data_IF_505240289068
#
_entry.id   IF_505240289068
#
_cell.length_a   1.000
_cell.length_b   1.000
_cell.length_c   1.000
_cell.angle_alpha   90.00
_cell.angle_beta   90.00
_cell.angle_gamma   90.00
#
_symmetry.space_group_name_H-M   'P 1'
#
loop_
_entity.id
_entity.type
_entity.pdbx_description
1 polymer ?
#
# COMPACT_ATOMS: atom_id res chain seq x y z
N UNK A 1 -7.13 24.18 9.74
CA UNK A 1 -5.71 24.34 10.53
C UNK A 1 -6.20 23.17 12.08
N UNK A 2 -5.96 22.59 11.89
CA UNK A 2 -5.72 21.15 13.21
C UNK A 2 -4.49 21.45 13.90
N UNK A 3 -4.78 22.00 15.12
CA UNK A 3 -3.53 21.79 16.16
C UNK A 3 -3.73 20.83 17.41
N UNK A 4 -2.89 19.99 17.75
CA UNK A 4 -3.21 18.89 18.43
C UNK A 4 -2.18 18.62 19.72
N UNK A 5 -2.75 18.93 20.93
CA UNK A 5 -1.52 18.78 22.29
C UNK A 5 -0.98 17.36 22.55
N UNK A 6 0.02 17.07 22.35
CA UNK A 6 1.09 15.62 22.69
C UNK A 6 0.73 15.96 24.27
N UNK A 7 0.96 14.77 25.01
CA UNK A 7 1.94 15.04 26.21
C UNK A 7 2.92 13.66 25.56
N UNK A 8 3.97 13.98 26.05
CA UNK A 8 5.47 13.09 25.94
C UNK A 8 5.94 13.17 27.10
N UNK A 9 7.17 12.25 26.83
CA UNK A 9 8.17 12.54 27.73
C UNK A 9 9.46 13.07 26.94
N UNK A 10 10.57 13.77 27.66
CA UNK A 10 11.74 13.41 27.47
C UNK A 10 12.84 12.75 28.19
N UNK A 11 14.08 12.95 27.23
CA UNK A 11 15.03 11.96 27.64
C UNK A 11 15.09 11.46 29.23
N UNK A 12 14.84 12.55 29.79
CA UNK A 12 15.17 12.33 31.30
C UNK A 12 13.66 12.10 31.62
N UNK A 13 12.87 11.73 31.32
CA UNK A 13 11.46 11.13 31.55
C UNK A 13 10.57 11.95 32.38
N UNK A 14 11.20 13.30 32.37
CA UNK A 14 9.80 14.42 32.72
C UNK A 14 8.72 14.16 31.56
N UNK A 15 7.75 14.78 31.99
CA UNK A 15 6.28 15.37 31.21
C UNK A 15 6.81 16.49 30.54
N UNK A 16 6.19 16.48 29.57
CA UNK A 16 6.18 17.57 28.26
C UNK A 16 5.15 17.77 27.37
N UNK A 17 4.95 18.79 27.34
CA UNK A 17 3.63 18.93 26.58
C UNK A 17 4.10 19.81 25.17
N UNK A 18 3.62 19.41 24.19
CA UNK A 18 3.76 19.89 22.93
C UNK A 18 2.60 20.00 21.93
N UNK A 19 2.84 20.88 21.12
CA UNK A 19 1.58 21.66 20.00
C UNK A 19 2.17 20.65 18.68
N UNK A 20 1.30 19.93 18.08
CA UNK A 20 1.46 19.73 16.68
C UNK A 20 0.66 20.09 15.60
N UNK A 21 1.29 20.87 14.75
CA UNK A 21 0.43 21.78 13.44
C UNK A 21 0.85 20.46 12.51
N UNK A 22 -0.41 20.03 11.75
CA UNK A 22 -0.64 18.77 10.82
C UNK A 22 -0.43 19.71 9.58
N UNK A 23 -0.63 21.05 9.39
CA UNK A 23 -0.49 21.39 8.09
C UNK A 23 1.32 21.76 7.60
N UNK A 24 1.64 22.03 8.77
CA UNK A 24 3.12 22.70 8.72
C UNK A 24 4.17 21.20 9.25
N UNK A 25 3.58 19.92 9.89
CA UNK A 25 4.20 19.00 10.91
C UNK A 25 4.95 19.82 11.30
N UNK A 26 4.65 20.62 11.72
CA UNK A 26 5.60 21.35 13.08
C UNK A 26 5.90 21.04 14.26
N UNK A 27 6.24 20.71 15.40
CA UNK A 27 5.97 20.21 16.37
C UNK A 27 6.88 21.77 17.37
N UNK A 28 5.49 22.19 18.02
CA UNK A 28 5.87 23.46 19.01
C UNK A 28 6.05 23.35 20.51
N UNK A 29 6.34 23.54 20.89
CA UNK A 29 6.42 24.09 22.62
C UNK A 29 4.85 24.79 22.72
N UNK A 30 5.16 24.85 24.73
CA UNK A 30 3.32 25.33 24.93
C UNK A 30 3.18 27.12 24.53
N UNK A 31 4.07 27.73 24.20
CA UNK A 31 4.70 29.49 23.54
C UNK A 31 4.31 28.87 22.59
N UNK A 32 4.00 28.44 21.71
CA UNK A 32 4.08 28.09 20.23
C UNK A 32 5.19 28.49 19.65
N UNK A 33 6.51 28.42 20.30
CA UNK A 33 8.30 28.13 19.78
C UNK A 33 7.89 27.00 19.09
N UNK A 34 9.26 26.48 17.89
CA UNK A 34 9.50 25.59 17.57
C UNK A 34 10.42 24.41 18.39
N UNK A 35 9.71 23.17 18.52
CA UNK A 35 10.31 22.29 19.16
C UNK A 35 11.83 22.37 18.59
N UNK A 36 13.46 22.17 19.58
CA UNK A 36 14.60 21.82 19.08
C UNK A 36 14.72 20.88 18.62
N UNK A 37 14.45 20.50 17.54
CA UNK A 37 14.66 19.16 16.85
C UNK A 37 16.11 19.26 15.97
N UNK A 38 16.74 18.47 15.77
CA UNK A 38 17.84 17.96 13.90
C UNK A 38 16.77 18.22 12.86
N UNK A 39 16.25 19.41 12.65
CA UNK A 39 15.50 19.39 11.24
C UNK A 39 16.34 19.12 10.16
N UNK A 40 15.60 18.32 9.39
CA UNK A 40 16.06 18.19 7.95
C UNK A 40 16.03 19.11 6.84
N UNK A 41 16.68 19.85 6.45
CA UNK A 41 16.44 20.88 5.10
C UNK A 41 15.77 19.91 4.23
N UNK A 42 15.03 20.13 3.51
CA UNK A 42 14.52 19.94 2.40
C UNK A 42 13.69 21.07 1.82
N UNK A 43 13.80 21.14 0.80
CA UNK A 43 12.54 22.31 0.12
C UNK A 43 11.32 21.08 0.02
N UNK A 44 9.87 21.31 -0.12
CA UNK A 44 8.71 20.51 -0.52
C UNK A 44 8.41 21.86 -1.04
N UNK A 45 7.90 21.50 -2.27
CA UNK A 45 7.21 21.95 -3.50
C UNK A 45 5.63 21.15 -3.18
N UNK A 46 4.71 22.39 -2.63
CA UNK A 46 3.35 21.62 -2.09
C UNK A 46 2.87 21.69 -3.42
N UNK A 47 2.66 19.96 -4.07
CA UNK A 47 2.12 19.64 -5.36
C UNK A 47 0.80 20.82 -6.16
N UNK A 48 1.23 21.73 -6.98
CA UNK A 48 0.27 21.85 -7.36
C UNK A 48 -1.00 21.19 -8.33
N UNK A 49 -1.82 20.89 -7.37
CA UNK A 49 -2.60 20.00 -8.11
C UNK A 49 -3.92 20.58 -9.40
N UNK A 50 -3.23 20.56 -10.17
CA UNK A 50 -4.13 20.75 -11.45
C UNK A 50 -5.43 20.24 -11.43
N UNK A 51 -6.09 20.87 -11.90
CA UNK A 51 -7.89 20.05 -12.18
C UNK A 51 -7.51 19.44 -13.12
N UNK A 52 -7.67 18.19 -13.44
CA UNK A 52 -7.53 17.50 -14.39
C UNK A 52 -9.21 17.22 -15.08
N UNK A 53 -9.41 17.32 -16.15
CA UNK A 53 -10.55 17.52 -17.19
C UNK A 53 -10.01 16.80 -18.51
N UNK A 54 -11.30 16.88 -19.42
CA UNK A 54 -10.95 16.08 -20.79
C UNK A 54 -10.58 17.11 -21.42
N UNK A 55 -10.17 18.25 -21.14
CA UNK A 55 -9.78 19.32 -21.74
C UNK A 55 -8.49 19.29 -21.57
N UNK A 56 -7.77 19.04 -19.97
CA UNK A 56 -6.61 19.36 -19.57
C UNK A 56 -6.22 17.74 -18.30
N UNK A 57 -6.24 17.21 -19.86
CA UNK A 57 -6.16 15.37 -19.13
C UNK A 57 -4.52 15.61 -18.57
N UNK A 58 -3.81 16.33 -17.97
CA UNK A 58 -2.40 16.32 -16.71
C UNK A 58 -1.64 14.85 -17.41
N UNK A 59 -0.49 15.50 -17.80
CA UNK A 59 0.65 14.80 -18.36
C UNK A 59 1.59 14.70 -17.31
N UNK A 60 1.73 13.19 -16.64
CA UNK A 60 2.52 12.84 -16.09
C UNK A 60 3.98 12.14 -17.03
N UNK A 61 4.69 12.77 -17.61
CA UNK A 61 5.99 12.10 -18.54
C UNK A 61 7.10 11.28 -17.95
N UNK A 62 7.48 11.47 -16.86
CA UNK A 62 8.35 10.79 -16.57
C UNK A 62 8.18 10.41 -14.72
N UNK A 63 7.33 9.68 -14.24
CA UNK A 63 7.15 9.11 -13.20
C UNK A 63 8.39 7.92 -12.75
N UNK A 64 8.45 8.47 -11.39
CA UNK A 64 9.73 7.64 -10.62
C UNK A 64 8.62 6.05 -10.19
N UNK A 65 7.59 6.14 -10.47
CA UNK A 65 6.48 4.52 -9.98
C UNK A 65 5.58 4.49 -11.13
N UNK A 66 5.66 3.73 -11.72
CA UNK A 66 4.27 2.86 -13.25
C UNK A 66 4.00 1.84 -12.45
N UNK A 67 2.38 2.87 -12.04
CA UNK A 67 1.19 1.27 -11.49
C UNK A 67 0.57 1.03 -12.75
N UNK A 68 0.81 -0.19 -13.02
CA UNK A 68 0.10 -0.70 -14.16
C UNK A 68 -1.48 -1.70 -13.59
N UNK A 69 -2.31 -1.44 -14.17
CA UNK A 69 -3.68 -2.21 -13.45
C UNK A 69 -3.89 -3.19 -14.78
N UNK A 70 -3.78 -4.77 -14.41
CA UNK A 70 -3.99 -5.62 -15.52
C UNK A 70 -5.72 -6.21 -15.26
N UNK A 71 -6.47 -5.44 -14.70
CA UNK A 71 -7.93 -5.73 -14.73
C UNK A 71 -8.62 -5.52 -13.17
N UNK A 72 -9.68 -5.47 -13.24
CA UNK A 72 -10.25 -5.65 -11.91
C UNK A 72 -10.88 -7.09 -10.97
N UNK A 73 -10.68 -8.03 -11.80
CA UNK A 73 -11.56 -9.93 -11.87
C UNK A 73 -10.44 -10.20 -11.03
N UNK A 74 -11.16 -10.90 -9.36
CA UNK A 74 -10.12 -11.55 -8.94
C UNK A 74 -10.68 -12.69 -8.30
N UNK A 75 -9.86 -13.65 -7.96
CA UNK A 75 -11.14 -14.81 -7.26
C UNK A 75 -10.93 -14.94 -5.52
N UNK A 76 -11.45 -13.52 -5.48
CA UNK A 76 -11.57 -13.44 -3.70
C UNK A 76 -12.86 -12.32 -3.90
N UNK A 77 -13.37 -12.64 -2.69
CA UNK A 77 -14.62 -11.80 -2.23
C UNK A 77 -14.79 -11.16 -1.39
N UNK A 78 -13.72 -9.98 -0.76
CA UNK A 78 -13.35 -9.33 0.25
C UNK A 78 -14.51 -8.70 0.79
N UNK A 79 -15.24 -9.24 2.45
CA UNK A 79 -15.90 -8.03 2.87
C UNK A 79 -15.72 -6.49 2.49
N UNK A 80 -14.60 -6.42 2.48
CA UNK A 80 -14.05 -4.81 2.90
C UNK A 80 -13.55 -4.51 1.51
N UNK A 81 -13.24 -5.42 0.20
CA UNK A 81 -13.03 -4.59 -0.85
C UNK A 81 -13.27 -3.46 -1.35
N UNK A 82 -12.79 -2.51 -1.69
CA UNK A 82 -13.67 -1.11 -2.35
C UNK A 82 -13.61 -1.37 -3.91
N UNK A 83 -12.97 -2.27 -4.76
CA UNK A 83 -12.93 -2.60 -5.69
C UNK A 83 -14.51 -3.49 -6.30
N UNK A 84 -14.82 -4.01 -5.53
CA UNK A 84 -15.55 -4.81 -5.32
C UNK A 84 -17.30 -4.23 -6.16
N UNK A 85 -17.43 -3.47 -5.87
CA UNK A 85 -18.79 -2.31 -6.93
C UNK A 85 -18.09 -1.42 -8.10
N UNK A 86 -16.36 -1.78 -8.32
CA UNK A 86 -15.86 -0.46 -9.42
C UNK A 86 -16.68 -1.08 -10.83
N UNK A 87 -17.08 -0.19 -11.40
CA UNK A 87 -17.75 -0.68 -12.34
C UNK A 87 -16.47 -1.52 -13.60
N UNK A 88 -16.32 -2.51 -13.79
CA UNK A 88 -15.19 -3.11 -14.94
C UNK A 88 -15.06 -2.20 -16.02
N UNK A 89 -13.76 -2.17 -15.95
CA UNK A 89 -13.80 -1.65 -17.76
C UNK A 89 -13.16 -2.77 -18.50
N UNK A 90 -13.58 -2.99 -19.98
CA UNK A 90 -13.15 -3.97 -20.27
C UNK A 90 -11.64 -4.87 -20.20
N UNK A 91 -11.91 -6.16 -19.74
CA UNK A 91 -10.89 -6.45 -19.05
C UNK A 91 -9.61 -7.35 -20.05
N UNK A 92 -8.50 -6.93 -19.65
CA UNK A 92 -7.36 -7.03 -20.90
C UNK A 92 -7.00 -8.36 -21.13
N UNK A 93 -6.19 -8.52 -22.45
CA UNK A 93 -5.48 -9.57 -22.45
C UNK A 93 -4.43 -10.09 -23.22
N UNK A 94 -2.98 -11.19 -23.44
CA UNK A 94 -2.03 -10.63 -23.67
C UNK A 94 -2.15 -9.86 -24.39
N UNK A 95 -3.25 -10.36 -25.74
CA UNK A 95 -3.45 -9.42 -27.16
C UNK A 95 -3.39 -8.27 -26.55
N UNK A 96 -3.35 -7.30 -26.30
CA UNK A 96 -3.37 -6.17 -25.60
C UNK A 96 -1.68 -5.56 -25.47
N UNK A 97 -1.20 -6.49 -24.72
CA UNK A 97 0.89 -6.48 -24.62
C UNK A 97 1.19 -5.68 -25.74
N UNK A 98 1.28 -6.00 -26.82
CA UNK A 98 1.95 -5.30 -28.13
C UNK A 98 1.44 -3.54 -28.31
N UNK A 99 0.24 -3.21 -28.14
CA UNK A 99 -0.07 -2.46 -28.01
C UNK A 99 0.38 -1.25 -27.45
N UNK A 100 0.21 -1.62 -25.67
CA UNK A 100 0.59 -1.12 -24.45
C UNK A 100 1.65 -0.77 -24.15
N UNK A 101 2.94 -1.70 -24.69
CA UNK A 101 4.23 -1.21 -24.99
C UNK A 101 4.99 -0.26 -25.89
N UNK A 102 3.83 -0.02 -27.39
CA UNK A 102 4.36 1.18 -27.80
C UNK A 102 3.43 2.25 -27.27
N UNK A 103 2.25 2.11 -26.49
CA UNK A 103 2.14 3.50 -25.45
C UNK A 103 2.52 3.71 -24.56
N UNK A 104 3.47 2.79 -24.14
CA UNK A 104 4.62 4.15 -22.80
C UNK A 104 5.54 4.24 -23.74
N UNK A 105 6.49 3.68 -24.73
CA UNK A 105 7.30 3.60 -25.25
C UNK A 105 6.71 6.05 -26.12
N UNK A 106 5.74 5.84 -26.62
CA UNK A 106 5.29 7.17 -27.17
C UNK A 106 5.29 8.12 -25.61
N UNK A 107 5.19 7.74 -24.33
CA UNK A 107 4.32 8.68 -23.23
C UNK A 107 5.74 8.81 -22.22
N UNK A 108 6.84 7.91 -22.31
CA UNK A 108 7.77 7.84 -20.88
C UNK A 108 8.83 8.56 -21.49
N UNK A 109 9.44 9.83 -21.63
CA UNK A 109 10.83 10.15 -21.89
C UNK A 109 12.20 9.29 -20.98
N UNK A 110 11.41 8.81 -19.69
CA UNK A 110 12.16 8.50 -18.97
C UNK A 110 11.92 6.90 -18.46
N UNK A 111 12.83 6.23 -18.19
CA UNK A 111 13.01 4.78 -17.16
C UNK A 111 12.14 5.32 -16.08
N UNK A 112 11.02 3.76 -15.70
CA UNK A 112 10.31 4.27 -14.56
C UNK A 112 11.39 3.59 -13.48
N UNK A 113 11.99 3.68 -12.52
CA UNK A 113 12.90 3.62 -11.30
C UNK A 113 11.79 2.50 -10.48
N UNK A 114 10.72 2.28 -10.27
CA UNK A 114 9.70 1.19 -9.94
C UNK A 114 8.27 1.09 -11.03
N UNK A 115 8.26 -0.46 -11.33
CA UNK A 115 7.00 -0.76 -11.55
C UNK A 115 6.14 -1.81 -11.55
N UNK A 116 4.72 -1.20 -11.23
CA UNK A 116 4.22 -2.62 -10.03
C UNK A 116 2.71 -2.75 -10.77
N UNK A 117 2.53 -3.79 -11.04
CA UNK A 117 1.41 -4.62 -11.29
C UNK A 117 0.34 -4.84 -10.13
N UNK A 118 -0.93 -4.49 -10.43
CA UNK A 118 -2.17 -4.32 -10.10
C UNK A 118 -3.17 -4.73 -11.02
N UNK A 119 -4.67 -4.93 -9.68
CA UNK A 119 -5.50 -5.73 -10.52
C UNK A 119 -6.47 -5.97 -9.25
N UNK A 120 -7.75 -6.53 -9.12
CA UNK A 120 -8.15 -7.86 -8.95
C UNK A 120 -7.09 -8.48 -7.69
N UNK A 121 -7.10 -9.75 -8.76
CA UNK A 121 -5.97 -10.45 -8.38
C UNK A 121 -4.76 -10.57 -9.31
N UNK A 122 -3.80 -10.07 -9.14
CA UNK A 122 -2.38 -10.10 -10.58
C UNK A 122 -2.45 -10.88 -11.05
N UNK A 123 -2.55 -12.37 -10.41
CA UNK A 123 -2.04 -13.94 -10.73
C UNK A 123 -3.01 -14.27 -11.75
N UNK A 124 -4.41 -13.92 -11.72
CA UNK A 124 -5.36 -14.35 -12.22
C UNK A 124 -5.47 -13.87 -13.56
N UNK A 125 -4.51 -12.85 -13.99
CA UNK A 125 -3.83 -12.15 -15.30
C UNK A 125 -2.90 -13.08 -15.49
N UNK A 126 -1.98 -14.07 -15.07
CA UNK A 126 -0.85 -14.68 -15.26
C UNK A 126 -0.63 -14.82 -16.88
N UNK A 127 -1.49 -14.79 -17.97
CA UNK A 127 -1.04 -14.90 -19.23
C UNK A 127 -0.57 -13.98 -19.72
N UNK A 128 -1.69 -13.12 -19.42
CA UNK A 128 -1.19 -11.24 -19.86
C UNK A 128 0.23 -10.54 -19.09
N UNK A 129 0.52 -10.96 -17.43
CA UNK A 129 1.27 -10.78 -16.87
C UNK A 129 2.51 -11.07 -17.10
N UNK A 130 2.34 -12.36 -17.47
CA UNK A 130 4.26 -12.83 -18.12
C UNK A 130 4.63 -11.97 -18.68
N UNK A 131 4.26 -12.24 -20.03
CA UNK A 131 4.58 -11.41 -21.28
C UNK A 131 5.03 -10.30 -21.45
N UNK A 132 4.21 -9.39 -20.65
CA UNK A 132 4.21 -7.94 -20.39
C UNK A 132 5.48 -7.22 -19.05
N UNK A 133 5.34 -8.28 -18.21
CA UNK A 133 6.43 -8.29 -17.28
C UNK A 133 7.97 -8.65 -17.87
N UNK A 134 7.91 -9.44 -18.23
CA UNK A 134 9.41 -9.91 -19.28
C UNK A 134 9.68 -8.83 -20.61
N UNK A 135 8.62 -7.95 -21.23
CA UNK A 135 9.23 -7.15 -21.94
C UNK A 135 9.44 -5.85 -21.49
N UNK A 136 8.98 -5.96 -20.06
CA UNK A 136 9.14 -4.29 -19.54
C UNK A 136 10.53 -4.80 -18.62
N UNK A 137 11.16 -6.07 -18.56
CA UNK A 137 12.18 -6.70 -17.64
C UNK A 137 13.27 -6.41 -18.69
N UNK A 138 13.08 -6.56 -19.91
CA UNK A 138 13.81 -6.39 -20.98
C UNK A 138 13.95 -4.87 -21.23
N UNK A 139 13.14 -4.43 -21.60
CA UNK A 139 13.23 -2.89 -21.58
C UNK A 139 13.82 -1.23 -20.56
N UNK A 140 13.45 -2.17 -19.62
CA UNK A 140 13.82 -1.40 -18.11
C UNK A 140 14.59 -2.86 -16.89
N UNK A 141 15.68 -2.94 -17.57
CA UNK A 141 16.59 -3.30 -16.97
C UNK A 141 16.73 -3.16 -15.20
N UNK A 142 16.68 -2.22 -14.95
CA UNK A 142 16.96 -1.53 -13.70
C UNK A 142 16.06 -1.20 -12.87
N UNK A 143 15.00 -1.37 -13.51
CA UNK A 143 13.47 -0.42 -12.61
C UNK A 143 13.02 -1.97 -11.48
N UNK A 144 12.63 -1.80 -10.28
CA UNK A 144 12.34 -2.63 -9.14
C UNK A 144 10.91 -3.60 -9.78
N UNK A 145 10.36 -4.17 -9.87
CA UNK A 145 9.25 -4.74 -10.10
C UNK A 145 8.47 -5.20 -8.40
N UNK A 146 7.44 -4.57 -8.74
CA UNK A 146 6.45 -5.26 -7.84
C UNK A 146 4.97 -5.71 -7.85
N UNK A 147 3.96 -6.48 -7.47
CA UNK A 147 3.26 -7.15 -7.38
C UNK A 147 2.70 -7.51 -5.54
N UNK A 148 1.07 -7.62 -5.64
CA UNK A 148 0.85 -8.19 -4.52
C UNK A 148 -0.20 -9.03 -4.68
N UNK A 149 -0.55 -9.97 -4.06
CA UNK A 149 -1.21 -10.97 -4.34
C UNK A 149 -2.02 -11.52 -3.24
N UNK A 150 -2.77 -12.35 -3.24
CA UNK A 150 -3.96 -12.96 -2.28
C UNK A 150 -3.03 -14.72 -1.69
N UNK A 151 -2.33 -14.95 -2.83
CA UNK A 151 -1.16 -16.10 -2.54
C UNK A 151 -2.00 -17.11 -2.68
N UNK A 152 -3.09 -17.32 -2.87
CA UNK A 152 -3.86 -18.32 -3.38
C UNK A 152 -3.45 -19.48 -4.57
N UNK A 153 -2.89 -18.17 -5.95
CA UNK A 153 -2.10 -18.97 -7.08
C UNK A 153 -0.80 -19.41 -7.03
N UNK A 154 -0.50 -19.56 -6.01
CA UNK A 154 0.98 -19.37 -5.89
C UNK A 154 1.47 -20.57 -5.90
N UNK A 155 2.33 -21.10 -7.02
CA UNK A 155 3.17 -22.33 -6.94
C UNK A 155 4.21 -22.28 -7.46
N UNK A 156 5.39 -23.69 -7.68
CA UNK A 156 6.48 -23.53 -8.00
C UNK A 156 7.09 -23.06 -8.99
N UNK A 157 5.82 -23.34 -10.45
CA UNK A 157 6.38 -22.52 -11.16
C UNK A 157 6.35 -21.13 -11.43
N UNK A 158 5.42 -20.26 -10.89
CA UNK A 158 5.20 -18.90 -10.66
C UNK A 158 5.87 -18.61 -9.53
N UNK A 159 6.63 -19.48 -8.97
CA UNK A 159 7.62 -18.76 -7.82
C UNK A 159 8.73 -18.50 -8.38
N UNK A 160 9.32 -19.80 -9.39
CA UNK A 160 9.91 -19.55 -9.78
C UNK A 160 10.47 -18.11 -10.73
N UNK A 161 9.63 -18.31 -11.80
CA UNK A 161 9.28 -16.59 -12.50
C UNK A 161 9.56 -15.62 -11.54
N UNK A 162 8.80 -15.52 -10.62
CA UNK A 162 8.57 -13.75 -10.04
C UNK A 162 9.91 -13.56 -9.40
N UNK A 163 10.76 -14.83 -9.07
CA UNK A 163 11.86 -14.88 -8.09
C UNK A 163 13.33 -14.71 -9.40
N UNK A 164 13.12 -14.88 -10.39
CA UNK A 164 14.06 -15.02 -11.69
C UNK A 164 13.79 -13.57 -12.41
N UNK A 165 12.20 -13.26 -12.18
CA UNK A 165 12.56 -11.88 -12.87
C UNK A 165 12.46 -10.67 -12.15
N UNK A 166 13.20 -11.10 -10.65
CA UNK A 166 13.33 -9.94 -9.68
C UNK A 166 12.68 -9.23 -8.70
N UNK A 167 10.94 -9.83 -9.20
CA UNK A 167 10.09 -8.89 -8.24
C UNK A 167 9.78 -9.05 -6.60
N UNK A 168 9.23 -8.26 -5.70
CA UNK A 168 8.84 -7.63 -5.24
C UNK A 168 7.69 -8.05 -4.63
N UNK A 169 7.60 -8.90 -3.84
CA UNK A 169 5.96 -9.37 -3.27
C UNK A 169 5.43 -9.39 -2.28
N UNK A 170 4.09 -8.41 -2.28
CA UNK A 170 3.35 -8.75 -0.72
C UNK A 170 2.46 -9.49 -1.04
N UNK A 171 2.27 -10.89 -0.08
CA UNK A 171 1.12 -11.30 -0.05
C UNK A 171 0.37 -11.09 1.00
N UNK A 172 -1.03 -10.76 0.32
CA UNK A 172 -2.02 -9.94 1.29
C UNK A 172 -2.75 -11.10 1.76
N UNK A 173 -2.19 -11.55 3.58
CA UNK A 173 -3.19 -12.19 4.74
C UNK A 173 -3.35 -11.09 6.03
N UNK A 174 -4.21 -11.65 6.58
CA UNK A 174 -4.87 -10.68 7.25
C UNK A 174 -4.61 -11.48 8.69
N UNK A 175 -3.82 -12.33 8.74
CA UNK A 175 -3.35 -13.83 9.99
C UNK A 175 -4.66 -13.88 10.73
N UNK A 176 -5.10 -13.48 12.03
CA UNK A 176 -6.18 -13.89 12.26
C UNK A 176 -7.64 -13.72 11.92
N UNK A 177 -7.41 -12.60 11.58
CA UNK A 177 -8.34 -11.72 10.73
C UNK A 177 -9.04 -12.48 9.13
N UNK A 178 -8.34 -13.15 9.09
CA UNK A 178 -8.13 -13.83 7.30
C UNK A 178 -9.61 -13.74 6.96
N UNK A 179 -10.83 -14.58 7.97
CA UNK A 179 -11.76 -14.60 7.39
C UNK A 179 -12.69 -13.76 6.87
N UNK A 180 -12.76 -12.54 6.75
CA UNK A 180 -12.86 -10.97 6.12
C UNK A 180 -12.48 -10.94 4.68
N UNK A 181 -11.57 -11.28 4.66
CA UNK A 181 -10.63 -11.55 3.23
C UNK A 181 -11.69 -12.43 2.18
N UNK A 182 -11.59 -13.87 3.07
CA UNK A 182 -12.09 -14.62 2.37
C UNK A 182 -11.59 -16.04 2.62
N UNK A 183 -11.44 -17.04 1.44
CA UNK A 183 -10.60 -18.38 1.88
C UNK A 183 -9.39 -18.07 2.24
N UNK A 184 -8.70 -19.07 3.47
CA UNK A 184 -7.61 -19.10 4.08
C UNK A 184 -6.79 -19.62 3.32
N UNK A 185 -5.85 -19.14 1.91
CA UNK A 185 -5.29 -19.61 1.62
C UNK A 185 -3.72 -20.82 1.84
N UNK A 186 -4.09 -20.66 3.51
CA UNK A 186 -2.82 -20.82 4.64
C UNK A 186 -3.70 -22.39 5.50
N UNK A 187 -4.53 -22.21 5.19
CA UNK A 187 -5.13 -23.44 5.50
C UNK A 187 -5.26 -24.34 4.05
N UNK A 188 -5.15 -24.12 2.93
CA UNK A 188 -5.00 -24.72 1.92
C UNK A 188 -3.48 -25.38 1.72
N UNK A 189 -2.92 -26.69 1.56
CA UNK A 189 -2.55 -27.39 1.56
C UNK A 189 -1.21 -27.00 0.67
N UNK A 190 -1.68 -26.74 -0.47
CA UNK A 190 -1.06 -26.47 -1.87
C UNK A 190 -1.02 -25.04 -1.81
N UNK A 191 -1.78 -23.88 -1.48
CA UNK A 191 -1.45 -22.82 -1.47
C UNK A 191 -0.60 -22.11 -0.55
N UNK A 192 -0.49 -22.74 0.55
CA UNK A 192 -0.07 -22.74 1.97
C UNK A 192 1.73 -23.31 1.68
N UNK A 193 1.57 -24.41 0.63
CA UNK A 193 3.19 -24.63 0.22
C UNK A 193 3.85 -23.81 -1.02
N UNK A 194 3.12 -23.42 -1.50
CA UNK A 194 3.58 -22.31 -2.83
C UNK A 194 3.82 -20.99 -1.94
N UNK A 195 2.86 -20.65 -0.37
CA UNK A 195 3.40 -19.06 -0.30
C UNK A 195 4.75 -19.54 0.50
N UNK A 196 4.46 -20.28 1.34
CA UNK A 196 6.24 -20.82 1.77
C UNK A 196 6.92 -21.05 1.25
N UNK A 197 7.43 -21.71 0.09
CA UNK A 197 8.28 -21.82 -0.89
C UNK A 197 8.75 -20.27 -1.40
N UNK A 198 7.55 -19.45 -1.85
CA UNK A 198 8.31 -18.20 -2.16
C UNK A 198 8.94 -17.40 -1.28
N UNK A 199 8.43 -17.49 0.08
CA UNK A 199 8.68 -16.75 1.11
C UNK A 199 9.82 -17.25 1.13
N UNK A 200 10.38 -18.29 1.47
CA UNK A 200 12.15 -19.50 1.70
C UNK A 200 12.60 -18.43 0.27
N UNK A 201 12.39 -18.37 -1.19
CA UNK A 201 13.41 -17.66 -1.95
C UNK A 201 13.65 -16.37 -1.68
N UNK A 202 12.15 -15.69 -1.51
CA UNK A 202 12.76 -14.20 -1.47
C UNK A 202 13.23 -13.38 0.16
N UNK A 203 12.78 -14.06 1.06
CA UNK A 203 13.33 -13.53 2.12
C UNK A 203 14.53 -13.03 2.73
N UNK A 204 15.47 -14.00 2.16
CA UNK A 204 17.03 -13.49 2.66
C UNK A 204 17.04 -12.17 1.67
N UNK A 205 16.27 -11.76 0.38
CA UNK A 205 16.76 -11.11 -0.24
C UNK A 205 16.18 -9.44 0.23
N UNK A 206 14.85 -9.74 1.51
CA UNK A 206 14.05 -8.69 1.82
C UNK A 206 12.95 -8.25 0.69
N UNK A 207 12.94 -9.36 -0.44
CA UNK A 207 11.97 -9.33 -1.76
C UNK A 207 10.01 -9.82 -1.14
N UNK A 208 10.41 -9.92 -0.03
CA UNK A 208 8.90 -10.81 0.36
C UNK A 208 8.00 -9.67 1.39
N UNK A 209 6.78 -9.81 1.70
CA UNK A 209 6.34 -9.14 3.14
C UNK A 209 4.77 -9.50 3.02
N UNK A 210 4.62 -10.15 4.24
CA UNK A 210 2.78 -10.11 4.51
C UNK A 210 2.37 -8.70 4.63
N UNK A 211 1.52 -8.55 4.15
CA UNK A 211 0.75 -6.76 4.24
C UNK A 211 -1.09 -7.69 4.93
N UNK A 212 -1.29 -6.97 6.12
CA UNK A 212 -2.58 -7.39 6.61
C UNK A 212 -3.31 -6.18 6.53
N UNK A 213 -4.73 -6.19 6.51
CA UNK A 213 -5.58 -4.82 7.13
C UNK A 213 -5.94 -5.10 8.22
N UNK A 214 -5.85 -3.59 8.92
CA UNK A 214 -6.52 -4.00 10.65
C UNK A 214 -7.95 -3.34 9.98
N UNK A 215 -8.69 -4.19 10.81
CA UNK A 215 -10.19 -3.85 10.96
C UNK A 215 -10.92 -4.68 12.42
N UNK A 216 -12.31 -4.37 12.27
CA UNK A 216 -12.95 -4.30 13.63
C UNK A 216 -12.34 -5.29 14.74
N UNK A 217 -12.67 -6.02 14.09
CA UNK A 217 -12.47 -7.56 14.81
C UNK A 217 -10.86 -8.56 15.05
N UNK A 218 -10.36 -7.63 14.18
CA UNK A 218 -8.52 -7.48 13.78
C UNK A 218 -8.22 -6.30 14.19
N UNK A 219 -7.53 -5.83 15.52
CA UNK A 219 -7.14 -4.52 15.64
C UNK A 219 -5.61 -4.56 16.24
N UNK A 220 -5.23 -5.95 16.58
CA UNK A 220 -4.45 -6.24 17.09
C UNK A 220 -3.27 -6.81 16.72
N UNK A 221 -1.87 -5.05 16.25
CA UNK A 221 -1.07 -6.09 15.74
C UNK A 221 -0.08 -6.97 15.86
N UNK A 222 -0.23 -6.81 17.46
CA UNK A 222 0.83 -7.87 18.32
C UNK A 222 0.35 -9.48 17.82
N UNK A 223 -0.99 -9.77 17.89
CA UNK A 223 -1.33 -10.77 17.46
C UNK A 223 -1.39 -11.25 15.65
N UNK A 224 -1.47 -10.22 14.59
CA UNK A 224 -1.20 -10.36 13.67
C UNK A 224 0.60 -10.64 13.53
N UNK A 225 0.87 -9.72 14.23
CA UNK A 225 2.79 -10.08 14.07
C UNK A 225 2.88 -11.78 14.94
N UNK A 226 2.54 -11.89 15.37
CA UNK A 226 2.67 -13.03 16.59
C UNK A 226 1.97 -14.74 15.70
N UNK A 227 1.18 -14.45 14.56
CA UNK A 227 0.69 -15.41 13.72
C UNK A 227 1.47 -15.57 12.72
N UNK A 228 2.26 -14.34 12.21
CA UNK A 228 2.93 -14.14 10.75
C UNK A 228 5.01 -14.73 11.73
N UNK A 229 5.11 -14.31 12.60
CA UNK A 229 5.81 -15.43 13.52
C UNK A 229 6.24 -16.88 13.61
N UNK A 230 5.20 -17.25 14.34
CA UNK A 230 4.83 -19.03 14.07
C UNK A 230 4.79 -19.93 12.74
N UNK A 231 3.97 -18.75 11.92
CA UNK A 231 3.90 -19.55 10.35
C UNK A 231 5.38 -19.53 9.48
N UNK A 232 6.27 -18.63 9.93
CA UNK A 232 7.54 -18.39 9.29
C UNK A 232 8.39 -19.19 10.10
N UNK A 233 9.11 -18.74 11.46
CA UNK A 233 9.85 -19.11 11.98
C UNK A 233 10.96 -17.73 12.74
N UNK A 234 11.00 -16.82 11.58
CA UNK A 234 11.50 -15.70 11.41
C UNK A 234 11.06 -14.21 11.70
N UNK A 235 11.80 -13.77 12.84
CA UNK A 235 11.89 -12.88 13.78
C UNK A 235 12.23 -11.73 12.74
N UNK A 236 12.63 -11.54 12.17
CA UNK A 236 12.88 -10.22 10.75
C UNK A 236 12.03 -10.04 10.12
N UNK A 237 10.55 -11.10 9.99
CA UNK A 237 9.80 -11.04 9.08
C UNK A 237 9.29 -9.59 8.56
N UNK A 238 9.03 -9.07 7.67
CA UNK A 238 8.31 -7.74 6.75
C UNK A 238 6.78 -7.95 6.89
N UNK A 239 6.33 -7.51 7.95
CA UNK A 239 4.83 -7.35 8.04
C UNK A 239 4.07 -5.72 7.61
N UNK A 240 3.39 -5.47 6.38
CA UNK A 240 2.57 -4.07 6.68
C UNK A 240 1.58 -4.28 7.07
N UNK A 241 1.23 -2.95 7.63
CA UNK A 241 0.17 -2.41 7.99
C UNK A 241 -0.52 -2.26 6.51
N UNK A 242 -2.04 -2.41 6.00
CA UNK A 242 -2.20 -2.47 5.02
C UNK A 242 -3.10 -0.69 5.08
N UNK A 243 -4.60 -0.97 5.53
CA UNK A 243 -5.06 0.16 6.16
C UNK A 243 -5.99 0.00 7.08
N UNK A 244 -6.53 0.99 8.00
CA UNK A 244 -8.04 0.29 8.20
C UNK A 244 -9.09 0.18 7.51
N UNK A 245 -10.12 -0.58 7.39
CA UNK A 245 -11.28 -0.77 6.72
C UNK A 245 -11.89 0.37 6.82
N UNK A 246 -12.13 0.74 5.72
CA UNK A 246 -12.85 2.32 5.20
C UNK A 246 -14.82 1.78 4.96
N UNK A 247 -15.75 2.42 5.41
CA UNK A 247 -16.94 1.86 5.26
C UNK A 247 -17.35 2.43 3.71
N UNK A 248 -17.12 1.78 2.57
CA UNK A 248 -17.64 1.88 1.39
C UNK A 248 -18.47 1.64 1.03
N UNK A 249 -19.24 -0.12 1.71
CA UNK A 249 -20.08 -0.37 1.90
C UNK A 249 -21.03 -1.30 3.37
N UNK A 250 -21.92 -1.82 2.89
CA UNK A 250 -22.07 -2.59 4.13
C UNK A 250 -21.43 -3.74 4.95
N UNK A 251 -20.64 -3.90 4.04
CA UNK A 251 -19.34 -5.27 4.39
C UNK A 251 -18.20 -4.74 4.88
N UNK A 252 -17.67 -3.09 4.14
CA UNK A 252 -16.59 -2.82 4.79
C UNK A 252 -17.58 -1.74 5.99
N UNK A 253 -18.40 -1.47 6.38
CA UNK A 253 -19.07 -1.06 7.45
C UNK A 253 -18.79 -1.89 8.89
N UNK A 254 -19.04 -3.44 8.16
CA UNK A 254 -19.13 -4.11 9.46
C UNK A 254 -17.69 -4.63 10.03
N UNK A 255 -17.13 -4.30 8.82
CA UNK A 255 -15.34 -4.70 9.57
C UNK A 255 -15.01 -2.84 9.97
N UNK A 256 -15.20 -1.93 9.73
CA UNK A 256 -14.66 -0.21 10.44
C UNK A 256 -15.14 -0.42 11.48
N UNK A 257 -14.43 0.85 12.14
CA UNK A 257 -14.80 0.84 13.36
C UNK A 257 -16.06 1.70 13.63
N UNK A 258 -17.23 1.48 14.98
CA UNK A 258 -18.54 1.92 14.63
C UNK A 258 -18.93 3.36 15.32
N UNK A 259 -17.97 3.20 16.40
CA UNK A 259 -17.73 4.30 17.28
C UNK A 259 -16.65 4.93 17.58
N UNK A 260 -16.87 6.34 18.28
CA UNK A 260 -15.51 7.15 18.95
C UNK A 260 -14.85 6.42 19.84
N UNK A 261 -15.76 5.63 20.72
CA UNK A 261 -15.17 4.82 21.71
C UNK A 261 -14.31 3.65 21.56
N UNK A 262 -14.80 2.76 20.14
CA UNK A 262 -14.05 1.40 20.04
C UNK A 262 -12.76 2.43 18.88
N UNK A 263 -13.18 3.51 18.21
CA UNK A 263 -11.88 3.84 17.61
C UNK A 263 -10.92 4.33 18.91
N UNK A 264 -11.53 4.71 20.36
CA UNK A 264 -10.60 5.62 21.12
C UNK A 264 -9.79 4.19 21.59
N UNK A 265 -10.55 3.29 21.98
CA UNK A 265 -9.86 1.78 22.39
C UNK A 265 -9.11 1.28 21.68
N UNK A 266 -9.45 0.90 20.16
CA UNK A 266 -8.21 1.34 19.24
C UNK A 266 -6.82 1.80 18.59
N UNK A 267 -7.18 2.76 19.04
CA UNK A 267 -5.43 3.88 19.31
C UNK A 267 -5.20 3.55 20.56
N UNK A 268 -5.87 3.47 22.17
CA UNK A 268 -5.40 3.20 22.97
C UNK A 268 -4.49 1.46 23.32
N UNK A 269 -4.96 0.84 22.23
CA UNK A 269 -4.11 -0.50 22.35
C UNK A 269 -3.27 -0.23 21.25
N UNK A 270 -3.25 0.01 20.45
CA UNK A 270 -2.09 0.43 19.58
C UNK A 270 -0.83 1.33 20.33
N UNK A 271 -1.57 2.10 21.52
CA UNK A 271 -0.53 2.59 21.97
C UNK A 271 0.53 1.64 23.23
N UNK A 272 -0.15 0.97 23.86
CA UNK A 272 0.22 0.06 24.44
C UNK A 272 0.76 -1.63 24.12
N UNK A 273 0.45 -1.65 22.33
CA UNK A 273 1.23 -2.74 21.96
C UNK A 273 2.63 -1.63 21.72
N UNK A 274 3.23 -0.69 21.13
CA UNK A 274 4.00 -0.28 21.08
C UNK A 274 5.02 -0.03 22.54
N UNK A 275 4.23 0.89 23.60
CA UNK A 275 5.06 0.74 24.69
C UNK A 275 5.82 -0.72 25.34
N UNK A 276 4.41 -1.34 25.09
CA UNK A 276 5.15 -2.76 25.51
C UNK A 276 6.97 -3.28 24.55
N UNK A 277 7.12 -2.86 23.92
CA UNK A 277 7.82 -2.49 22.58
C UNK A 277 7.95 -4.34 22.32
N UNK A 278 7.26 -5.01 21.92
CA UNK A 278 7.12 -6.43 21.95
C UNK A 278 7.48 -6.29 20.26
N UNK A 279 6.74 -5.65 19.57
CA UNK A 279 7.01 -5.38 17.99
C UNK A 279 7.18 -3.88 17.16
N UNK A 280 7.48 -3.17 18.10
CA UNK A 280 8.25 -2.28 17.76
C UNK A 280 9.62 -2.17 17.03
N UNK A 281 9.97 -3.00 16.64
CA UNK A 281 11.24 -3.34 15.59
C UNK A 281 10.19 -4.54 14.00
N UNK A 282 9.37 -4.49 13.85
CA UNK A 282 8.58 -4.58 13.26
C UNK A 282 7.93 -3.72 12.26
N UNK A 283 7.77 -3.58 10.83
CA UNK A 283 7.35 -3.11 10.18
C UNK A 283 5.54 -2.65 10.60
N UNK A 284 4.92 -3.50 10.68
CA UNK A 284 3.59 -3.56 11.02
C UNK A 284 2.99 -2.11 12.15
N UNK A 285 4.27 -2.18 12.96
CA UNK A 285 4.18 -1.13 14.57
C UNK A 285 5.31 0.26 13.98
N UNK A 286 6.01 -0.06 13.04
CA UNK A 286 7.27 0.88 13.43
C UNK A 286 6.86 2.11 12.09
N UNK A 287 6.55 1.65 11.01
CA UNK A 287 6.34 1.85 9.25
C UNK A 287 5.50 3.58 9.35
N UNK A 288 4.69 3.28 10.21
CA UNK A 288 3.74 4.75 10.27
C UNK A 288 4.82 5.44 11.50
N UNK A 289 5.16 5.27 12.88
CA UNK A 289 5.46 6.23 13.75
C UNK A 289 6.87 6.44 13.10
N UNK A 290 7.67 5.97 12.19
CA UNK A 290 9.05 6.29 11.22
C UNK A 290 8.55 7.43 10.62
N UNK A 291 7.25 6.86 9.68
CA UNK A 291 6.69 8.32 8.75
C UNK A 291 6.15 9.80 9.44
N UNK A 292 5.82 9.45 10.11
CA UNK A 292 5.15 10.22 11.21
C UNK A 292 6.35 10.94 11.51
N UNK A 293 7.07 10.30 12.47
CA UNK A 293 8.64 11.36 13.04
C UNK A 293 9.42 11.69 11.60
N UNK A 294 9.61 11.76 10.78
CA UNK A 294 10.08 11.99 9.59
C UNK A 294 9.45 13.15 8.77
N UNK A 295 8.07 13.13 8.90
CA UNK A 295 7.47 13.89 8.63
C UNK A 295 7.39 15.53 9.20
N UNK A 296 7.89 15.02 10.88
CA UNK A 296 7.85 16.03 11.70
C UNK A 296 9.18 16.52 11.54
N UNK A 297 10.56 15.79 11.45
CA UNK A 297 11.60 16.42 10.65
C UNK A 297 12.24 16.71 9.53
N UNK A 298 11.37 16.35 8.68
CA UNK A 298 11.00 17.54 7.47
C UNK A 298 10.43 18.34 6.87
N UNK A 299 9.63 18.79 7.84
CA UNK A 299 8.86 19.40 7.79
C UNK A 299 7.84 19.53 6.68
N UNK A 300 7.53 18.52 6.42
CA UNK A 300 6.66 17.90 5.40
C UNK A 300 4.91 18.43 5.67
N UNK A 301 4.53 19.39 4.66
CA UNK A 301 3.36 19.53 4.74
C UNK A 301 2.20 18.66 4.66
N UNK A 302 1.11 18.39 5.03
CA UNK A 302 -0.22 17.77 4.98
C UNK A 302 -0.30 17.67 3.27
N UNK A 303 -0.61 16.55 2.57
CA UNK A 303 -1.14 16.35 1.29
C UNK A 303 -2.53 17.49 1.52
N UNK A 304 -2.79 18.52 0.59
CA UNK A 304 -4.22 19.19 0.39
C UNK A 304 -5.43 17.97 0.41
N UNK A 305 -5.29 17.31 -0.64
CA UNK A 305 -5.90 16.14 0.05
C UNK A 305 -6.21 14.91 0.90
N UNK A 306 -4.99 15.08 1.75
CA UNK A 306 -5.45 13.97 3.29
C UNK A 306 -4.98 12.44 2.79
N UNK A 307 -4.91 12.73 1.20
CA UNK A 307 -4.33 11.39 0.94
C UNK A 307 -2.74 10.72 1.16
N UNK A 308 -2.83 9.61 1.38
CA UNK A 308 -2.02 8.92 1.93
C UNK A 308 -0.75 7.76 0.64
N UNK A 309 -1.38 7.51 -0.23
CA UNK A 309 -1.46 6.64 -1.29
C UNK A 309 -0.37 7.73 -2.17
N UNK A 310 -0.10 8.39 -1.89
CA UNK A 310 1.20 9.67 -3.21
C UNK A 310 0.48 9.46 -4.77
N UNK A 311 -0.91 8.67 -4.83
CA UNK A 311 -0.99 9.27 -6.38
C UNK A 311 -1.04 11.12 -6.31
N UNK A 312 -1.27 11.69 -5.81
CA UNK A 312 -1.21 13.17 -5.95
C UNK A 312 -0.08 13.30 -6.70
N UNK A 313 1.26 12.68 -5.90
CA UNK A 313 2.59 13.11 -6.36
C UNK A 313 3.06 12.82 -7.35
N UNK A 314 3.39 13.92 -8.12
CA UNK A 314 3.79 13.81 -9.55
C UNK A 314 4.82 12.80 -10.09
N UNK A 315 5.58 12.06 -9.24
CA UNK A 315 6.01 10.83 -9.61
C UNK A 315 5.27 9.46 -9.68
N UNK A 316 4.30 9.19 -9.53
CA UNK A 316 3.53 8.18 -10.19
C UNK A 316 2.58 8.81 -11.00
N UNK A 317 2.42 7.38 -11.75
CA UNK A 317 1.37 7.69 -12.61
C UNK A 317 0.18 5.72 -12.66
N UNK A 318 -0.49 5.81 -12.65
CA UNK A 318 -1.38 4.54 -12.58
C UNK A 318 -2.07 4.74 -13.85
N UNK A 319 -2.08 3.16 -14.71
CA UNK A 319 -2.70 3.32 -16.26
C UNK A 319 -3.39 1.76 -16.43
N UNK A 320 -4.03 1.59 -17.07
CA UNK A 320 -4.63 0.50 -17.60
C UNK A 320 -3.92 0.10 -19.09
N UNK A 321 -4.24 -1.47 -19.30
CA UNK A 321 -3.19 -2.03 -20.42
C UNK A 321 -4.03 -1.46 -22.04
N UNK A 322 -4.94 0.09 -21.15
CA UNK A 322 -5.54 0.25 -22.72
C UNK A 322 -4.58 1.81 -23.11
N UNK A 323 -4.05 2.17 -22.04
CA UNK A 323 -3.42 3.22 -21.94
C UNK A 323 -4.25 4.28 -21.02
N UNK A 324 -5.29 3.98 -20.35
CA UNK A 324 -5.81 5.34 -19.83
C UNK A 324 -5.39 5.45 -18.61
N UNK A 325 -4.87 7.04 -18.01
CA UNK A 325 -4.77 7.38 -16.99
C UNK A 325 -5.89 7.01 -15.75
N UNK A 326 -5.30 6.39 -14.54
CA UNK A 326 -6.26 6.11 -13.32
C UNK A 326 -6.02 7.06 -12.02
N UNK A 327 -6.93 8.11 -11.92
CA UNK A 327 -6.72 8.49 -11.04
C UNK A 327 -6.16 7.53 -9.14
N UNK A 328 -6.99 6.45 -9.39
CA UNK A 328 -6.32 5.14 -8.43
C UNK A 328 -6.02 4.21 -9.22
N UNK A 329 -5.26 3.18 -9.27
CA UNK A 329 -4.64 1.55 -9.55
C UNK A 329 -5.86 0.70 -8.66
N UNK A 330 -6.88 1.28 -7.77
CA UNK A 330 -8.13 0.65 -7.27
C UNK A 330 -9.11 0.93 -8.00
N UNK A 331 -9.34 1.91 -8.86
CA UNK A 331 -10.26 2.13 -9.93
C UNK A 331 -10.09 1.88 -11.32
N UNK A 332 -11.72 1.82 -11.94
CA UNK A 332 -11.58 1.58 -13.32
C UNK A 332 -11.53 2.98 -14.24
N UNK A 333 -11.36 2.77 -15.31
CA UNK A 333 -11.35 3.49 -16.45
C UNK A 333 -13.12 4.22 -17.14
N UNK A 334 -13.66 3.38 -16.46
CA UNK A 334 -14.95 3.18 -16.45
C UNK A 334 -15.75 4.47 -15.98
N UNK A 335 -16.61 5.54 -16.46
CA UNK A 335 -17.18 6.72 -15.93
C UNK A 335 -18.35 6.03 -15.34
N UNK A 336 -18.33 6.38 -14.10
CA UNK A 336 -19.43 6.48 -13.27
C UNK A 336 -20.69 7.50 -13.92
N UNK A 337 -21.41 6.90 -14.23
CA UNK A 337 -22.97 7.91 -14.45
C UNK A 337 -23.32 8.90 -13.32
N UNK A 338 -23.68 10.40 -13.78
CA UNK A 338 -24.14 10.84 -12.60
C UNK A 338 -25.06 10.48 -11.85
N UNK A 339 -25.40 9.53 -12.15
CA UNK A 339 -27.12 9.13 -11.88
C UNK A 339 -27.16 7.76 -11.26
N UNK A 340 -26.08 7.31 -10.92
CA UNK A 340 -25.64 5.62 -10.67
C UNK A 340 -25.04 5.46 -9.74
#
# INVERSE_FOLDING_TARGET
>A
MARFTLHARNRANEPVQLIYDNQTSELLAENLTPWPLAYIEKSWTVGHIEAVSLTHPGRKTNPKVLKIQLGLSCNYSCDYCSQRFVPHAQETTQADVPQFLRLLEDSLDQAPERIEFWGGEPLVYIKTLRPLAEALRQRYPSASFGIVTNGSLLNPEINEWLDALGFGVGVSHDGPGQSARGPDPLADESSRAGILDLYKRLSPQGRISFNAMVHRTNTSREEIAKYFLQLTGDPTISIGEGAFVDPYDAGGLANSLQSNEEAFEFRRQSLDEIRRGRIVHLDIARSRMREWARSILERRPASVLGQKCGMDSPDQIAVDLMGSVLTCQNVSSVSIAPNG
#
